data_IF_512176049411
#
_entry.id   IF_512176049411
#
_cell.length_a   1.000
_cell.length_b   1.000
_cell.length_c   1.000
_cell.angle_alpha   90.00
_cell.angle_beta   90.00
_cell.angle_gamma   90.00
#
_symmetry.space_group_name_H-M   'P 1'
#
loop_
_entity.id
_entity.type
_entity.pdbx_description
1 polymer ?
#
# COMPACT_ATOMS: atom_id res chain seq x y z
N UNK A 1 17.23 -0.98 -22.04
CA UNK A 1 17.15 0.32 -21.46
C UNK A 1 15.71 -0.19 -20.27
N UNK A 2 16.00 0.36 -18.96
CA UNK A 2 15.08 -0.05 -17.95
C UNK A 2 13.96 1.10 -18.11
N UNK A 3 12.90 0.88 -18.29
CA UNK A 3 11.08 1.56 -18.20
C UNK A 3 11.28 2.32 -16.79
N UNK A 4 12.30 3.49 -16.79
CA UNK A 4 11.68 4.08 -15.29
C UNK A 4 11.92 5.65 -15.41
N UNK A 5 10.73 6.00 -14.47
CA UNK A 5 10.57 7.51 -14.57
C UNK A 5 11.49 7.93 -13.18
N UNK A 6 11.93 9.54 -13.88
CA UNK A 6 12.62 10.28 -12.48
C UNK A 6 11.47 11.22 -11.94
N UNK A 7 10.28 11.21 -11.33
CA UNK A 7 9.44 12.01 -10.92
C UNK A 7 9.59 13.45 -9.87
N UNK A 8 9.26 14.59 -10.02
CA UNK A 8 10.16 16.15 -10.17
C UNK A 8 9.88 15.59 -8.43
N UNK A 9 9.15 14.85 -7.54
CA UNK A 9 9.14 14.95 -5.96
C UNK A 9 9.21 13.15 -6.01
N UNK A 10 10.36 12.92 -5.81
CA UNK A 10 10.64 11.67 -5.20
C UNK A 10 9.89 10.74 -3.84
N UNK A 11 8.82 11.58 -3.40
CA UNK A 11 7.83 11.27 -2.20
C UNK A 11 6.53 12.02 -2.31
N UNK A 12 5.59 11.99 -1.02
CA UNK A 12 4.45 12.62 -0.93
C UNK A 12 4.71 14.23 -0.80
N UNK A 13 4.06 15.07 -1.86
CA UNK A 13 3.90 16.28 -1.26
C UNK A 13 2.98 16.47 -0.41
N UNK A 14 2.91 17.46 0.62
CA UNK A 14 2.19 18.15 1.31
C UNK A 14 0.50 18.14 0.79
N UNK A 15 -0.28 17.72 1.48
CA UNK A 15 -1.72 17.64 1.13
C UNK A 15 -3.05 18.34 2.40
N UNK A 16 -3.72 18.52 2.00
CA UNK A 16 -4.69 18.75 2.77
C UNK A 16 -5.87 18.19 2.78
N UNK A 17 -7.16 17.73 3.51
CA UNK A 17 -8.19 16.99 3.40
C UNK A 17 -8.83 17.91 3.47
N UNK A 18 -8.89 19.16 4.25
CA UNK A 18 -10.07 20.10 4.84
C UNK A 18 -10.14 21.30 3.87
N UNK A 19 -9.98 21.35 2.76
CA UNK A 19 -10.00 22.50 1.81
C UNK A 19 -11.39 23.04 1.74
N UNK A 20 -11.24 24.07 2.05
CA UNK A 20 -12.78 24.93 2.10
C UNK A 20 -13.52 24.82 0.47
N UNK A 21 -14.22 24.31 0.20
CA UNK A 21 -15.18 24.50 -0.65
C UNK A 21 -14.96 25.52 -1.99
N UNK A 22 -14.85 26.73 -1.55
CA UNK A 22 -14.85 27.61 -2.60
C UNK A 22 -13.14 27.79 -3.05
N UNK A 23 -12.04 27.65 -2.23
CA UNK A 23 -10.70 27.52 -2.27
C UNK A 23 -10.79 26.30 -3.57
N UNK A 24 -11.17 25.46 -3.05
CA UNK A 24 -11.08 23.74 -4.39
C UNK A 24 -11.79 24.27 -5.28
N UNK A 25 -12.85 24.68 -5.38
CA UNK A 25 -13.26 24.86 -6.63
C UNK A 25 -12.52 26.17 -7.48
N UNK A 26 -11.74 27.07 -6.61
CA UNK A 26 -10.97 27.54 -7.22
C UNK A 26 -9.69 27.02 -7.95
N UNK A 27 -9.55 26.21 -7.22
CA UNK A 27 -8.04 25.15 -7.48
C UNK A 27 -8.53 24.10 -8.65
N UNK A 28 -9.87 23.69 -8.93
CA UNK A 28 -9.92 23.32 -9.72
C UNK A 28 -10.08 23.76 -11.15
N UNK A 29 -10.73 25.07 -10.97
CA UNK A 29 -10.81 25.58 -12.21
C UNK A 29 -9.56 25.82 -13.33
N UNK A 30 -8.57 26.15 -12.13
CA UNK A 30 -6.75 26.24 -12.86
C UNK A 30 -6.49 24.56 -13.21
N UNK A 31 -6.71 23.61 -12.33
CA UNK A 31 -6.78 22.69 -13.04
C UNK A 31 -6.81 21.93 -14.33
N UNK A 32 -8.12 22.19 -14.59
CA UNK A 32 -9.14 22.26 -15.92
C UNK A 32 -8.51 22.96 -16.68
N UNK A 33 -8.53 24.68 -16.98
CA UNK A 33 -7.53 25.34 -17.40
C UNK A 33 -6.52 24.93 -18.12
N UNK A 34 -5.33 24.22 -17.56
CA UNK A 34 -4.14 23.84 -17.48
C UNK A 34 -4.34 22.37 -18.26
N UNK A 35 -5.05 21.52 -17.69
CA UNK A 35 -5.51 20.16 -18.67
C UNK A 35 -6.21 20.35 -20.08
N UNK A 36 -7.02 21.14 -20.29
CA UNK A 36 -7.46 21.74 -21.26
C UNK A 36 -6.70 22.36 -22.42
N UNK A 37 -5.92 22.78 -21.68
CA UNK A 37 -4.45 23.89 -22.84
C UNK A 37 -3.48 22.92 -23.22
N UNK A 38 -3.47 22.10 -22.55
CA UNK A 38 -2.15 20.73 -23.13
C UNK A 38 -3.17 18.91 -23.55
N UNK A 39 -1.69 18.70 -24.02
CA UNK A 39 -2.48 16.97 -23.81
C UNK A 39 -2.40 16.52 -22.35
N UNK A 40 -3.82 15.57 -22.16
CA UNK A 40 -3.70 14.96 -21.51
C UNK A 40 -4.64 13.95 -21.50
N UNK A 41 -4.37 13.04 -20.19
CA UNK A 41 -4.95 11.78 -20.45
C UNK A 41 -6.10 11.68 -19.29
N UNK A 42 -7.05 10.28 -20.10
CA UNK A 42 -7.79 10.33 -18.88
C UNK A 42 -8.15 8.89 -19.11
N UNK A 43 -8.88 8.07 -17.56
CA UNK A 43 -8.61 6.45 -17.63
C UNK A 43 -9.29 6.17 -16.89
N UNK A 44 -10.41 5.39 -16.76
CA UNK A 44 -11.84 5.00 -15.81
C UNK A 44 -11.08 3.90 -14.77
N UNK A 45 -11.25 3.90 -13.50
CA UNK A 45 -10.69 2.29 -13.00
C UNK A 45 -11.73 2.24 -12.59
N UNK A 46 -12.06 0.81 -12.32
CA UNK A 46 -13.00 -0.32 -10.82
C UNK A 46 -12.03 -0.52 -10.07
N UNK A 47 -12.78 0.52 -8.43
CA UNK A 47 -12.15 0.10 -7.57
C UNK A 47 -13.05 -0.64 -6.40
N UNK A 48 -13.58 -1.84 -7.10
CA UNK A 48 -14.52 -2.61 -6.25
C UNK A 48 -15.91 -2.12 -6.34
N UNK A 49 -16.27 -1.88 -7.40
CA UNK A 49 -17.60 -1.41 -7.78
C UNK A 49 -17.69 0.28 -7.87
N UNK A 50 -16.89 0.93 -7.44
CA UNK A 50 -16.57 2.48 -7.42
C UNK A 50 -16.02 3.00 -8.73
N UNK A 51 -16.08 3.42 -9.76
CA UNK A 51 -15.20 3.86 -10.84
C UNK A 51 -14.85 5.23 -10.33
N UNK A 52 -13.55 5.46 -10.69
CA UNK A 52 -12.64 6.51 -10.16
C UNK A 52 -12.10 6.65 -11.42
N UNK A 53 -12.31 8.14 -11.65
CA UNK A 53 -11.38 8.72 -13.35
C UNK A 53 -10.36 9.25 -12.96
N UNK A 54 -9.43 8.86 -13.62
CA UNK A 54 -7.81 9.66 -13.67
C UNK A 54 -7.99 10.49 -15.06
N UNK A 55 -7.49 12.31 -14.30
CA UNK A 55 -7.32 13.11 -15.84
C UNK A 55 -6.55 13.64 -15.52
N UNK A 56 -5.54 13.78 -16.22
CA UNK A 56 -4.17 14.74 -15.89
C UNK A 56 -2.97 14.44 -17.18
N UNK A 57 -1.78 14.99 -17.08
CA UNK A 57 -0.88 15.39 -18.07
C UNK A 57 0.59 14.68 -18.03
N UNK A 58 0.63 13.60 -17.12
CA UNK A 58 1.82 12.87 -16.68
C UNK A 58 1.58 11.40 -17.33
N UNK A 59 2.56 11.49 -18.41
CA UNK A 59 2.33 9.79 -19.26
C UNK A 59 2.66 8.91 -18.20
N UNK A 60 3.45 9.15 -17.24
CA UNK A 60 3.51 8.34 -16.18
C UNK A 60 2.67 7.24 -15.34
N UNK A 61 2.38 9.14 -14.85
CA UNK A 61 0.93 8.45 -14.04
C UNK A 61 -0.18 7.59 -14.96
N UNK A 62 -0.63 7.95 -15.92
CA UNK A 62 -1.50 7.37 -16.65
C UNK A 62 -0.90 5.96 -16.98
N UNK A 63 0.01 6.05 -17.46
CA UNK A 63 0.84 4.32 -17.27
C UNK A 63 0.67 3.79 -16.37
N UNK A 64 0.96 4.05 -15.33
CA UNK A 64 0.99 3.59 -13.82
C UNK A 64 -0.72 3.12 -13.55
N UNK A 65 -1.47 3.99 -13.91
CA UNK A 65 -2.94 3.97 -13.53
C UNK A 65 -3.28 2.43 -14.28
N UNK A 66 -3.16 2.77 -15.44
CA UNK A 66 -3.79 1.93 -16.56
C UNK A 66 -3.17 0.19 -16.37
N UNK A 67 -1.86 0.37 -15.65
CA UNK A 67 -1.17 -0.80 -15.71
C UNK A 67 -1.85 -1.68 -13.89
N UNK A 68 -1.72 -0.74 -12.91
CA UNK A 68 -2.53 -1.12 -11.67
C UNK A 68 -3.61 -1.44 -11.55
N UNK A 69 -4.96 -0.83 -11.95
CA UNK A 69 -6.47 -1.04 -12.14
C UNK A 69 -6.98 -1.91 -13.20
N UNK A 70 -8.42 -2.50 -12.47
CA UNK A 70 -9.34 -3.44 -13.77
C UNK A 70 -9.69 -1.78 -14.34
N UNK A 71 -10.29 -1.51 -15.77
CA UNK A 71 -10.75 -0.90 -15.96
C UNK A 71 -12.21 -0.67 -15.89
N UNK A 72 -12.80 0.57 -15.85
CA UNK A 72 -14.29 0.39 -15.58
C UNK A 72 -15.14 0.15 -17.34
N UNK A 73 -15.87 -0.04 -17.27
CA UNK A 73 -17.21 0.01 -18.36
C UNK A 73 -16.79 1.57 -18.97
N UNK A 74 -16.66 1.76 -20.59
CA UNK A 74 -16.80 2.98 -20.97
C UNK A 74 -18.12 4.01 -20.67
N UNK A 75 -19.00 3.17 -20.47
CA UNK A 75 -20.54 3.80 -20.03
C UNK A 75 -20.85 4.34 -18.87
N UNK A 76 -19.58 3.81 -18.16
CA UNK A 76 -20.15 4.15 -16.42
C UNK A 76 -20.23 5.51 -15.97
N UNK A 77 -21.07 5.77 -15.31
CA UNK A 77 -20.92 6.76 -14.54
C UNK A 77 -19.56 6.88 -13.50
N UNK A 78 -18.83 8.20 -13.67
CA UNK A 78 -17.72 8.44 -12.68
C UNK A 78 -18.38 8.44 -11.24
N UNK A 79 -18.01 7.78 -10.18
CA UNK A 79 -17.96 8.10 -8.77
C UNK A 79 -17.40 9.08 -8.18
N UNK A 80 -15.82 9.31 -8.49
CA UNK A 80 -14.78 10.00 -8.15
C UNK A 80 -14.33 10.29 -9.40
N UNK A 81 -13.08 11.62 -9.12
CA UNK A 81 -11.95 12.00 -10.19
C UNK A 81 -10.77 12.24 -9.71
N UNK A 82 -9.58 11.50 -10.17
CA UNK A 82 -8.70 12.09 -9.74
C UNK A 82 -8.45 12.59 -11.28
N UNK A 83 -8.24 14.42 -10.36
CA UNK A 83 -7.78 15.31 -11.39
C UNK A 83 -6.10 15.84 -11.22
N UNK A 84 -5.13 14.92 -11.64
CA UNK A 84 -3.17 14.85 -11.67
C UNK A 84 -3.55 16.50 -12.59
N UNK A 85 -4.27 17.40 -11.99
CA UNK A 85 -3.36 18.99 -12.11
C UNK A 85 -3.79 19.76 -11.39
N UNK A 86 -3.28 20.75 -10.99
CA UNK A 86 -3.74 21.87 -9.90
C UNK A 86 -4.96 22.12 -9.62
N UNK A 87 -5.78 21.21 -9.07
CA UNK A 87 -7.33 21.68 -8.62
C UNK A 87 -8.83 21.08 -8.27
N UNK A 88 -9.36 21.09 -7.31
CA UNK A 88 -10.40 19.86 -7.08
C UNK A 88 -12.58 20.13 -6.83
N UNK A 89 -12.98 19.20 -7.13
CA UNK A 89 -13.77 18.53 -6.38
C UNK A 89 -14.91 16.83 -5.99
N UNK A 90 -15.15 16.44 -4.66
CA UNK A 90 -15.13 14.96 -5.08
C UNK A 90 -13.91 14.27 -6.14
N UNK A 91 -12.97 14.74 -5.77
CA UNK A 91 -11.79 14.56 -6.69
C UNK A 91 -10.64 14.52 -6.26
N UNK A 92 -9.71 14.31 -5.86
CA UNK A 92 -8.46 14.83 -5.75
C UNK A 92 -7.48 15.72 -6.66
N UNK A 93 -6.55 16.15 -5.91
CA UNK A 93 -5.54 16.87 -7.08
C UNK A 93 -4.33 16.93 -6.70
N UNK A 94 -3.53 16.88 -7.34
CA UNK A 94 -2.13 17.00 -7.44
C UNK A 94 -1.25 17.65 -8.17
N UNK A 95 -1.18 19.05 -7.60
CA UNK A 95 -0.34 20.28 -7.82
C UNK A 95 0.98 19.43 -7.59
N UNK A 96 2.00 20.06 -9.24
CA UNK A 96 3.43 19.85 -9.30
C UNK A 96 4.00 18.39 -8.60
N UNK A 97 2.79 17.59 -8.90
CA UNK A 97 3.31 15.94 -8.24
C UNK A 97 3.16 14.92 -9.70
N UNK A 98 4.30 13.97 -9.77
CA UNK A 98 4.01 13.18 -10.56
C UNK A 98 4.40 11.45 -9.77
N UNK A 99 4.60 11.38 -8.82
CA UNK A 99 4.64 10.03 -7.63
C UNK A 99 3.20 10.07 -7.00
N UNK A 100 3.68 8.78 -8.37
CA UNK A 100 1.97 7.84 -8.09
C UNK A 100 1.86 6.98 -7.02
N UNK A 101 2.36 7.27 -6.06
CA UNK A 101 1.99 6.30 -4.38
C UNK A 101 1.22 7.45 -4.16
N UNK A 102 1.64 9.39 -4.28
CA UNK A 102 -0.15 9.85 -3.65
C UNK A 102 -1.24 9.69 -4.19
N UNK A 103 -0.98 9.72 -6.12
CA UNK A 103 -2.00 9.36 -6.87
C UNK A 103 -2.97 7.61 -6.39
N UNK A 104 -2.53 6.79 -6.32
CA UNK A 104 -2.39 5.33 -5.82
C UNK A 104 -3.68 5.51 -4.32
N UNK A 105 -2.95 6.01 -3.43
CA UNK A 105 -3.53 6.27 -1.76
C UNK A 105 -4.47 7.15 -1.66
N UNK A 106 -4.27 8.07 -2.73
CA UNK A 106 -5.72 8.94 -2.84
C UNK A 106 -6.84 8.33 -3.42
N UNK A 107 -7.10 7.71 -4.58
CA UNK A 107 -7.93 6.56 -5.17
C UNK A 107 -8.52 5.95 -4.38
N UNK A 108 -7.78 5.15 -4.02
CA UNK A 108 -8.32 4.05 -2.35
C UNK A 108 -8.79 5.09 -1.73
N UNK A 109 -8.24 5.81 -0.97
CA UNK A 109 -9.04 6.99 0.14
C UNK A 109 -10.33 7.45 -0.52
N UNK A 110 -10.30 7.82 -1.73
CA UNK A 110 -11.64 8.26 -2.48
C UNK A 110 -13.17 6.86 -2.40
N UNK A 111 -12.50 6.01 -3.28
CA UNK A 111 -13.64 4.94 -3.06
C UNK A 111 -14.05 4.04 -1.55
N UNK A 112 -12.65 4.34 -0.36
CA UNK A 112 -13.42 4.13 0.86
C UNK A 112 -14.22 4.75 1.04
N UNK A 113 -14.07 5.82 1.55
CA UNK A 113 -15.02 6.95 1.78
C UNK A 113 -16.77 6.53 0.74
N UNK A 114 -16.59 6.28 -0.58
CA UNK A 114 -17.76 6.23 -1.31
C UNK A 114 -18.45 4.89 -0.97
N UNK A 115 -17.52 3.65 -0.71
CA UNK A 115 -18.21 2.22 -0.20
C UNK A 115 -18.37 2.19 1.52
N UNK A 116 -17.59 2.60 2.28
CA UNK A 116 -18.16 2.76 3.29
C UNK A 116 -19.61 3.41 4.22
N UNK A 117 -19.98 4.62 2.85
CA UNK A 117 -21.56 5.00 2.94
C UNK A 117 -22.61 4.41 2.18
N UNK A 118 -22.15 3.93 1.03
CA UNK A 118 -23.08 3.41 0.33
C UNK A 118 -23.33 1.72 0.18
N UNK A 119 -22.15 0.75 1.18
CA UNK A 119 -21.82 -0.16 0.81
C UNK A 119 -22.04 -0.66 2.41
N UNK A 120 -21.27 -0.15 3.03
CA UNK A 120 -21.05 -0.70 4.80
C UNK A 120 -19.89 -1.57 4.15
N UNK A 121 -18.64 -1.08 3.66
CA UNK A 121 -17.81 -1.80 3.33
C UNK A 121 -16.45 -1.12 4.27
N UNK A 122 -16.00 -1.95 4.95
CA UNK A 122 -14.16 -1.55 5.67
C UNK A 122 -13.30 -1.37 4.91
N UNK A 123 -12.66 -0.42 5.24
CA UNK A 123 -11.10 -0.40 4.56
C UNK A 123 -10.39 -0.02 4.96
N UNK A 124 -9.34 -1.27 4.83
CA UNK A 124 -7.89 -1.59 5.80
C UNK A 124 -7.00 -1.81 4.89
N UNK A 125 -5.77 -0.38 5.55
CA UNK A 125 -4.66 -0.57 4.65
C UNK A 125 -3.60 -1.25 5.99
N UNK A 126 -3.50 -2.44 4.41
CA UNK A 126 -3.05 -3.82 5.34
C UNK A 126 -2.89 -4.95 4.07
N UNK A 127 -1.71 -5.94 4.18
CA UNK A 127 -1.85 -6.51 3.16
C UNK A 127 -2.67 -7.94 3.57
N UNK A 128 -3.21 -8.24 2.40
CA UNK A 128 -4.02 -9.37 2.42
C UNK A 128 -3.36 -10.77 1.59
N UNK A 129 -3.49 -11.81 2.51
CA UNK A 129 -2.57 -13.11 1.60
C UNK A 129 -4.00 -14.23 2.24
N UNK A 130 -3.97 -15.22 1.00
CA UNK A 130 -4.89 -16.29 1.24
C UNK A 130 -3.62 -17.88 1.56
N UNK A 131 -4.10 -18.06 2.25
CA UNK A 131 -2.97 -19.37 2.60
C UNK A 131 -4.00 -20.63 2.57
N UNK A 132 -3.96 -21.56 1.65
CA UNK A 132 -4.91 -22.61 2.04
C UNK A 132 -6.42 -22.47 2.07
N UNK A 133 -6.73 -21.38 1.88
CA UNK A 133 -8.32 -21.01 2.05
C UNK A 133 -8.63 -20.12 3.04
N UNK A 134 -7.45 -19.66 4.17
CA UNK A 134 -7.88 -18.81 4.65
C UNK A 134 -7.35 -17.33 4.74
N UNK A 135 -7.79 -16.52 4.62
CA UNK A 135 -7.25 -14.68 4.88
C UNK A 135 -6.92 -14.49 5.84
N UNK A 136 -5.56 -13.82 5.50
CA UNK A 136 -4.84 -12.81 6.91
C UNK A 136 -4.69 -11.75 6.10
N UNK A 137 -5.09 -10.85 6.95
CA UNK A 137 -4.98 -9.72 6.73
C UNK A 137 -3.61 -9.00 7.39
N UNK A 138 -2.53 -8.70 7.44
CA UNK A 138 -1.84 -8.17 8.25
C UNK A 138 -1.70 -6.45 8.06
N UNK A 139 -2.05 -5.47 9.18
CA UNK A 139 -1.83 -4.53 9.33
C UNK A 139 -0.23 -3.66 10.11
N UNK A 140 0.03 -2.85 9.58
CA UNK A 140 1.51 -2.24 10.02
C UNK A 140 1.43 -1.36 10.20
N UNK A 141 2.28 -0.33 10.83
CA UNK A 141 3.00 0.83 10.70
C UNK A 141 3.99 0.77 9.61
N UNK A 142 4.50 1.94 9.15
CA UNK A 142 5.80 1.64 8.67
C UNK A 142 7.23 1.16 8.80
N UNK A 143 7.72 0.14 8.29
CA UNK A 143 9.32 -0.05 8.61
C UNK A 143 8.89 -0.70 10.14
N UNK A 144 7.70 -2.11 10.33
CA UNK A 144 7.62 -3.12 11.43
C UNK A 144 7.33 -4.50 10.64
N UNK A 145 7.24 -4.30 9.04
CA UNK A 145 8.28 -6.04 8.33
C UNK A 145 6.53 -6.40 7.78
N UNK A 146 5.46 -5.54 7.16
CA UNK A 146 4.35 -6.29 6.63
C UNK A 146 4.69 -6.60 5.55
N UNK A 147 5.29 -5.68 4.51
CA UNK A 147 5.56 -6.66 3.18
C UNK A 147 6.66 -7.81 3.86
N UNK A 148 7.54 -7.65 4.40
CA UNK A 148 8.44 -8.90 4.42
C UNK A 148 6.94 -10.37 5.17
N UNK A 149 6.63 -10.01 5.95
CA UNK A 149 5.56 -11.29 6.58
C UNK A 149 4.90 -11.69 5.38
N UNK A 150 4.30 -10.59 4.42
CA UNK A 150 3.10 -10.88 3.37
C UNK A 150 4.10 -11.85 2.55
N UNK A 151 5.12 -11.54 1.71
CA UNK A 151 6.39 -11.89 1.38
C UNK A 151 6.40 -13.41 1.52
N UNK A 152 6.82 -13.67 2.73
CA UNK A 152 7.13 -14.97 3.65
C UNK A 152 5.71 -15.93 2.88
N UNK A 153 4.49 -15.52 3.18
CA UNK A 153 3.35 -15.98 3.17
C UNK A 153 2.89 -16.35 1.93
N UNK A 154 3.30 -15.86 0.83
CA UNK A 154 3.61 -15.85 -0.42
C UNK A 154 4.74 -17.12 -0.87
N UNK A 155 5.21 -16.79 -0.44
CA UNK A 155 6.53 -17.94 -0.69
C UNK A 155 5.66 -19.35 -0.17
N UNK A 156 5.07 -19.75 0.61
CA UNK A 156 4.73 -20.97 0.94
C UNK A 156 3.85 -21.57 -0.55
N UNK A 157 3.86 -22.84 -0.33
CA UNK A 157 2.95 -23.17 -1.22
C UNK A 157 1.88 -23.08 -1.40
N UNK A 158 0.83 -23.08 -0.57
CA UNK A 158 -0.40 -22.84 -0.81
C UNK A 158 -1.05 -21.28 -0.47
N UNK A 159 0.24 -20.18 -0.45
CA UNK A 159 0.17 -19.03 -0.49
C UNK A 159 -0.14 -18.45 -1.84
N UNK A 160 -1.64 -17.29 -1.86
CA UNK A 160 -1.82 -16.81 -2.64
C UNK A 160 -2.17 -15.18 -2.57
N UNK A 161 -1.30 -14.47 -3.12
CA UNK A 161 -1.76 -12.92 -2.60
C UNK A 161 -2.96 -12.57 -3.19
N UNK A 162 -3.71 -11.63 -1.75
CA UNK A 162 -4.71 -10.58 -2.74
C UNK A 162 -4.48 -9.25 -3.02
N UNK A 163 -3.30 -9.22 -1.82
CA UNK A 163 -2.85 -8.05 -2.13
C UNK A 163 -1.78 -7.56 -1.25
N UNK A 164 -0.72 -6.86 -1.38
CA UNK A 164 0.50 -6.00 -0.39
C UNK A 164 -0.01 -4.83 0.45
N UNK A 165 -1.05 -4.17 0.26
CA UNK A 165 -1.31 -3.01 0.96
C UNK A 165 -2.80 -2.24 1.06
N UNK A 166 -3.76 -2.82 0.59
CA UNK A 166 -5.06 -2.49 1.18
C UNK A 166 -6.12 -3.74 0.97
N UNK A 167 -7.13 -3.64 1.87
CA UNK A 167 -8.10 -4.48 1.80
C UNK A 167 -9.66 -4.08 1.99
N UNK A 168 -10.67 -4.10 0.78
CA UNK A 168 -12.28 -4.10 1.14
C UNK A 168 -12.79 -4.96 1.53
N UNK A 169 -14.01 -4.60 2.44
CA UNK A 169 -14.45 -6.08 3.17
C UNK A 169 -15.63 -5.35 3.56
N UNK A 170 -16.89 -6.13 2.40
CA UNK A 170 -17.96 -5.59 2.76
C UNK A 170 -18.93 -6.16 4.19
N UNK A 171 -19.03 -5.76 4.75
CA UNK A 171 -19.92 -6.64 6.18
C UNK A 171 -21.06 -6.69 5.78
N UNK A 172 -22.02 -6.50 5.23
CA UNK A 172 -23.24 -6.68 4.66
C UNK A 172 -23.24 -7.89 3.92
N UNK A 173 -22.10 -8.08 3.01
CA UNK A 173 -21.85 -9.38 2.13
C UNK A 173 -22.16 -10.22 3.03
N UNK A 174 -20.73 -9.90 4.41
CA UNK A 174 -20.05 -10.82 5.09
C UNK A 174 -21.14 -11.35 6.08
N UNK A 175 -22.30 -10.84 6.44
CA UNK A 175 -23.66 -10.97 7.39
C UNK A 175 -24.29 -12.01 5.92
N UNK A 176 -24.18 -12.03 5.16
CA UNK A 176 -25.46 -12.82 4.11
C UNK A 176 -24.14 -13.93 4.09
N UNK A 177 -23.39 -14.06 3.57
CA UNK A 177 -22.72 -15.44 3.63
C UNK A 177 -21.74 -16.28 4.90
N UNK A 178 -22.24 -15.66 6.07
CA UNK A 178 -21.62 -15.85 7.26
C UNK A 178 -20.10 -16.00 7.62
N UNK A 179 -19.47 -15.32 6.82
CA UNK A 179 -18.07 -14.77 6.46
C UNK A 179 -17.55 -13.58 5.81
N UNK A 180 -16.16 -13.34 6.65
CA UNK A 180 -16.01 -11.99 6.01
C UNK A 180 -15.27 -12.24 4.76
N UNK A 181 -15.14 -11.52 3.83
CA UNK A 181 -14.34 -11.43 2.21
C UNK A 181 -13.56 -10.11 2.08
N UNK A 182 -12.27 -10.59 2.24
CA UNK A 182 -11.39 -9.67 1.79
C UNK A 182 -11.07 -9.47 0.37
N UNK A 183 -11.12 -8.25 -0.41
CA UNK A 183 -10.66 -8.00 -1.93
C UNK A 183 -9.69 -6.85 -1.74
N UNK A 184 -9.19 -6.71 -3.03
CA UNK A 184 -8.08 -5.56 -3.56
C UNK A 184 -8.61 -5.02 -4.86
N UNK A 185 -8.42 -3.72 -4.79
CA UNK A 185 -9.09 -2.86 -6.39
C UNK A 185 -7.72 -3.35 -7.21
N UNK A 186 -6.23 -3.09 -6.67
CA UNK A 186 -5.92 -3.11 -7.68
C UNK A 186 -4.64 -4.52 -8.22
N UNK A 187 -4.32 -4.42 -9.61
CA UNK A 187 -3.92 -5.39 -10.28
C UNK A 187 -2.59 -5.85 -10.06
N UNK A 188 -2.02 -4.59 -9.77
CA UNK A 188 -0.48 -4.70 -9.68
C UNK A 188 0.02 -4.49 -7.92
N UNK A 189 1.51 -4.85 -7.79
CA UNK A 189 2.03 -4.57 -6.25
C UNK A 189 2.72 -3.24 -6.67
N UNK A 190 2.80 -2.45 -5.57
CA UNK A 190 3.33 -0.98 -6.08
C UNK A 190 4.73 -1.51 -4.85
N UNK A 191 5.68 -2.20 -5.49
CA UNK A 191 6.74 -3.02 -4.39
C UNK A 191 7.66 -1.80 -4.55
N UNK A 192 8.23 -1.81 -3.23
CA UNK A 192 9.66 -1.12 -2.86
C UNK A 192 10.72 -2.06 -4.05
N UNK A 193 11.41 -1.14 -4.26
CA UNK A 193 12.63 -1.48 -5.00
C UNK A 193 14.08 -2.07 -4.57
N UNK A 194 13.98 -2.02 -3.25
CA UNK A 194 14.98 -2.25 -1.85
C UNK A 194 14.73 -3.40 -1.76
N UNK A 195 14.07 -4.41 -1.88
CA UNK A 195 13.22 -5.79 -1.34
C UNK A 195 14.06 -6.74 -2.48
N UNK A 196 14.91 -5.89 -3.62
CA UNK A 196 15.93 -6.78 -4.31
C UNK A 196 17.18 -7.07 -3.62
N UNK A 197 17.57 -6.09 -2.09
CA UNK A 197 18.86 -6.57 -2.08
C UNK A 197 19.01 -8.10 -0.84
N UNK A 198 17.38 -8.05 -0.72
CA UNK A 198 17.33 -9.35 0.30
C UNK A 198 16.59 -10.75 -0.74
N UNK A 199 16.53 -10.05 -2.08
CA UNK A 199 15.85 -11.39 -2.97
C UNK A 199 16.18 -10.74 -4.42
N UNK A 200 17.77 -11.77 -4.34
CA UNK A 200 18.20 -11.33 -5.78
C UNK A 200 17.28 -11.58 -7.50
N UNK A 201 16.66 -12.19 -6.92
CA UNK A 201 15.72 -12.83 -7.84
C UNK A 201 14.56 -11.41 -8.61
N UNK A 202 14.40 -11.00 -7.59
CA UNK A 202 13.65 -9.73 -7.98
C UNK A 202 14.24 -8.43 -9.39
N UNK A 203 15.43 -8.56 -9.02
CA UNK A 203 16.24 -8.05 -10.43
C UNK A 203 15.25 -8.24 -11.60
N UNK A 204 15.52 -8.90 -12.27
CA UNK A 204 14.79 -9.70 -13.26
C UNK A 204 13.26 -9.26 -13.40
N UNK A 205 12.50 -9.34 -12.63
CA UNK A 205 11.09 -8.63 -12.87
C UNK A 205 11.08 -7.38 -12.60
N UNK A 206 11.53 -6.57 -12.30
CA UNK A 206 11.81 -5.00 -11.66
C UNK A 206 12.85 -4.52 -13.35
N UNK A 207 13.46 -5.24 -13.76
CA UNK A 207 13.86 -5.01 -15.02
C UNK A 207 12.95 -5.17 -16.11
N UNK A 208 12.09 -5.94 -16.05
CA UNK A 208 10.87 -5.91 -16.76
C UNK A 208 9.67 -5.22 -16.63
N UNK A 209 9.90 -4.55 -15.44
CA UNK A 209 8.77 -3.43 -14.80
C UNK A 209 8.89 -2.37 -14.85
N UNK A 210 7.91 -1.56 -15.31
CA UNK A 210 7.72 -0.14 -14.80
C UNK A 210 8.30 0.53 -13.15
N UNK A 211 8.88 1.16 -13.79
CA UNK A 211 9.71 1.50 -12.37
C UNK A 211 9.93 3.26 -11.88
N UNK A 212 10.22 3.70 -11.14
CA UNK A 212 9.96 5.01 -10.75
C UNK A 212 11.19 5.40 -9.40
N UNK A 213 12.11 6.25 -9.73
CA UNK A 213 13.15 6.77 -9.15
C UNK A 213 14.11 5.70 -8.86
N UNK A 214 14.44 5.24 -9.96
CA UNK A 214 15.71 3.94 -9.30
C UNK A 214 16.32 4.56 -9.89
N UNK A 215 17.78 4.68 -8.91
CA UNK A 215 19.08 5.39 -9.28
C UNK A 215 19.64 4.24 -10.57
N UNK A 216 20.01 5.22 -11.56
CA UNK A 216 20.89 4.89 -12.79
C UNK A 216 22.36 5.44 -13.03
N UNK A 217 22.99 5.63 -11.81
CA UNK A 217 24.17 6.34 -11.79
C UNK A 217 24.78 6.09 -10.73
N UNK A 218 25.99 6.14 -10.45
CA UNK A 218 26.74 5.53 -9.35
C UNK A 218 27.13 7.06 -8.54
N UNK A 219 27.15 8.43 -9.63
CA UNK A 219 27.33 9.68 -8.61
C UNK A 219 25.86 10.23 -8.04
N UNK A 220 24.70 9.39 -8.02
CA UNK A 220 23.54 9.85 -7.24
C UNK A 220 23.14 8.94 -5.79
N UNK A 221 24.46 7.60 -5.85
CA UNK A 221 23.79 6.68 -4.80
C UNK A 221 25.20 7.45 -3.25
N UNK A 222 24.11 7.63 -2.56
CA UNK A 222 24.55 8.28 -1.30
C UNK A 222 25.05 6.97 -0.52
N UNK A 223 25.16 5.53 -0.83
CA UNK A 223 25.55 4.26 -0.07
C UNK A 223 27.22 3.93 -1.15
N UNK A 224 27.81 4.74 -1.60
CA UNK A 224 29.52 3.95 -2.44
C UNK A 224 30.16 4.14 -0.80
N UNK A 225 30.98 3.91 -1.06
CA UNK A 225 32.32 3.29 0.15
C UNK A 225 33.79 3.22 -0.63
N UNK A 226 34.56 4.10 -0.97
CA UNK A 226 35.74 4.31 -1.05
C UNK A 226 35.17 4.36 -2.54
N UNK A 227 36.52 4.05 -3.52
CA UNK A 227 36.19 3.69 -5.00
C UNK A 227 35.63 2.91 -5.65
N UNK A 228 35.67 1.92 -4.47
CA UNK A 228 34.58 0.33 -5.36
C UNK A 228 33.40 -0.30 -4.54
N UNK A 229 33.57 0.55 -3.20
CA UNK A 229 32.68 -0.40 -2.33
C UNK A 229 31.17 0.26 -1.87
N UNK A 230 30.15 -0.93 -1.42
CA UNK A 230 29.11 -0.32 -1.12
C UNK A 230 28.96 -0.73 0.56
N UNK A 231 27.90 0.69 1.22
CA UNK A 231 27.68 0.83 2.56
C UNK A 231 27.19 0.05 2.71
N UNK A 232 25.73 -0.39 1.77
CA UNK A 232 24.61 -1.03 2.32
C UNK A 232 24.92 -2.80 2.19
N UNK A 233 26.12 -3.31 1.13
CA UNK A 233 25.90 -4.70 0.96
C UNK A 233 27.82 -4.83 1.91
N UNK A 234 28.16 -4.43 1.94
CA UNK A 234 29.62 -4.18 2.33
C UNK A 234 30.82 -4.70 1.37
N UNK A 235 30.08 -5.24 -0.43
CA UNK A 235 30.63 -5.43 -1.31
C UNK A 235 31.07 -4.29 -2.11
N UNK A 236 31.48 -4.96 -3.24
CA UNK A 236 31.96 -4.07 -4.49
C UNK A 236 30.18 -4.06 -4.77
N UNK A 237 30.13 -2.06 -5.32
CA UNK A 237 29.20 -1.50 -5.74
C UNK A 237 28.79 -2.53 -6.85
N UNK A 238 27.17 -2.36 -7.25
CA UNK A 238 26.88 -2.89 -8.65
C UNK A 238 27.02 -1.99 -9.54
N UNK A 239 27.11 -0.81 -9.60
CA UNK A 239 27.65 -0.39 -10.87
C UNK A 239 29.20 -0.54 -11.13
N UNK A 240 30.10 -0.81 -10.52
CA UNK A 240 31.40 -1.54 -10.62
C UNK A 240 31.24 -2.69 -11.03
N UNK A 241 30.28 -3.61 -10.88
CA UNK A 241 30.32 -5.16 -11.17
C UNK A 241 29.59 -5.15 -12.75
N UNK A 242 29.30 -3.91 -13.31
CA UNK A 242 28.50 -3.20 -14.71
C UNK A 242 27.63 -3.37 -14.63
N UNK A 243 26.49 -3.10 -13.79
CA UNK A 243 25.07 -3.17 -14.38
C UNK A 243 24.78 -1.70 -13.71
N UNK A 244 23.59 -1.14 -15.07
CA UNK A 244 23.67 0.22 -15.20
C UNK A 244 22.37 0.77 -14.31
N UNK A 245 22.35 0.40 -13.15
CA UNK A 245 21.17 0.70 -11.97
C UNK A 245 21.16 -0.38 -10.76
N UNK A 246 20.72 0.63 -9.74
CA UNK A 246 20.90 0.11 -8.51
C UNK A 246 19.40 0.31 -8.03
N UNK A 247 18.80 -0.71 -7.75
CA UNK A 247 17.16 -0.71 -6.99
C UNK A 247 17.21 -0.55 -5.35
N UNK A 248 18.30 -0.87 -4.75
CA UNK A 248 18.28 -0.30 -3.64
C UNK A 248 19.18 0.86 -3.06
N UNK A 249 19.53 1.64 -3.81
CA UNK A 249 20.57 3.21 -3.64
C UNK A 249 19.36 4.32 -3.45
N UNK A 250 18.00 4.36 -3.65
CA UNK A 250 16.98 4.85 -3.00
C UNK A 250 15.90 4.02 -2.40
N UNK A 251 15.83 4.36 -1.23
CA UNK A 251 15.09 3.59 -0.53
C UNK A 251 13.48 3.57 -0.69
N UNK A 252 12.64 4.68 -1.17
CA UNK A 252 11.46 5.29 -1.94
C UNK A 252 11.66 4.58 -3.42
N UNK A 253 12.50 4.26 -4.11
CA UNK A 253 12.11 4.01 -5.52
C UNK A 253 11.24 2.49 -5.47
N UNK A 254 10.52 2.37 -6.58
CA UNK A 254 9.66 1.70 -6.77
C UNK A 254 9.62 1.32 -7.99
N UNK A 255 8.71 -0.33 -8.16
CA UNK A 255 8.20 -0.87 -9.32
C UNK A 255 6.62 -1.12 -9.05
N UNK A 256 5.77 -1.34 -10.58
CA UNK A 256 4.70 -1.39 -10.95
C UNK A 256 4.65 -2.93 -11.10
N UNK A 257 4.22 -3.89 -10.07
CA UNK A 257 4.91 -5.26 -10.97
C UNK A 257 3.54 -6.13 -10.81
N UNK A 258 3.04 -6.42 -11.79
CA UNK A 258 1.57 -7.35 -11.98
C UNK A 258 1.60 -8.40 -11.18
N UNK A 259 0.98 -8.65 -10.35
CA UNK A 259 0.67 -9.66 -9.72
C UNK A 259 1.16 -11.09 -9.76
N UNK A 260 0.72 -12.11 -11.05
CA UNK A 260 0.54 -12.79 -11.93
C UNK A 260 2.39 -12.83 -11.77
N UNK A 261 3.07 -11.76 -12.80
CA UNK A 261 4.55 -11.34 -13.00
C UNK A 261 5.49 -11.90 -11.65
N UNK A 262 5.14 -11.82 -10.35
CA UNK A 262 5.79 -12.31 -8.93
C UNK A 262 6.31 -13.82 -8.87
N UNK A 263 5.28 -14.45 -8.50
CA UNK A 263 5.22 -15.47 -8.13
C UNK A 263 4.58 -16.97 -9.41
N UNK A 264 3.65 -16.56 -10.44
CA UNK A 264 2.87 -16.86 -11.36
C UNK A 264 1.50 -17.10 -11.26
N UNK A 265 0.63 -17.04 -12.05
CA UNK A 265 -0.75 -16.91 -11.88
C UNK A 265 -1.55 -18.02 -10.73
N UNK A 266 -0.85 -18.99 -10.80
CA UNK A 266 -1.50 -19.86 -9.82
C UNK A 266 -1.46 -19.49 -7.69
N UNK A 267 -0.45 -18.08 -7.79
CA UNK A 267 -0.38 -17.45 -6.57
C UNK A 267 -0.29 -16.05 -6.95
N UNK A 268 -2.28 -16.08 -7.63
CA UNK A 268 -3.15 -14.59 -7.17
C UNK A 268 -4.24 -15.38 -6.55
N UNK A 269 -4.88 -14.15 -5.81
CA UNK A 269 -6.71 -14.73 -5.92
C UNK A 269 -6.75 -12.89 -5.80
N UNK A 270 -8.14 -12.96 -6.29
CA UNK A 270 -8.74 -11.48 -6.11
C UNK A 270 -9.84 -11.44 -4.55
N UNK A 271 -9.87 -12.78 -4.14
CA UNK A 271 -10.74 -12.14 -2.64
C UNK A 271 -10.40 -13.31 -1.89
N UNK A 272 -10.19 -13.26 -0.39
CA UNK A 272 -10.06 -14.62 0.56
C UNK A 272 -10.37 -14.56 1.87
N UNK A 273 -11.25 -15.36 2.18
CA UNK A 273 -12.05 -15.48 3.42
C UNK A 273 -11.11 -15.23 4.44
N UNK A 274 -11.58 -14.13 5.30
CA UNK A 274 -11.20 -13.44 6.26
C UNK A 274 -10.98 -14.25 7.93
N UNK A 275 -9.40 -14.89 8.00
CA UNK A 275 -9.46 -15.86 9.75
C UNK A 275 -8.85 -15.60 10.26
N UNK A 276 -7.93 -14.22 9.90
CA UNK A 276 -6.37 -14.04 10.72
C UNK A 276 -6.47 -12.33 10.64
N UNK A 277 -6.56 -11.37 11.57
CA UNK A 277 -6.23 -10.17 11.38
C UNK A 277 -4.92 -10.19 12.34
N UNK A 278 -3.85 -9.95 11.71
CA UNK A 278 -2.27 -9.82 12.70
C UNK A 278 -2.07 -8.21 12.41
N UNK A 279 -1.56 -7.60 13.62
CA UNK A 279 -1.69 -6.31 13.82
C UNK A 279 0.44 -6.83 14.31
N UNK A 280 1.37 -5.73 13.25
CA UNK A 280 2.80 -5.44 13.82
C UNK A 280 3.44 -4.13 14.88
N UNK A 281 3.67 -4.84 15.52
CA UNK A 281 4.44 -3.66 16.16
C UNK A 281 5.79 -3.99 16.51
N UNK A 282 6.62 -2.71 16.65
CA UNK A 282 8.30 -3.38 16.32
C UNK A 282 8.80 -2.18 17.46
N UNK A 283 8.75 -3.08 18.67
CA UNK A 283 9.48 -2.40 20.10
C UNK A 283 10.34 -3.50 20.91
N UNK A 284 11.20 -3.15 21.75
CA UNK A 284 12.03 -3.87 22.20
C UNK A 284 11.78 -4.73 23.98
N UNK A 285 10.41 -3.52 24.17
CA UNK A 285 9.69 -4.41 25.62
C UNK A 285 8.83 -5.16 25.40
N UNK A 286 7.96 -5.06 24.42
CA UNK A 286 6.71 -5.68 24.51
C UNK A 286 6.87 -7.05 24.16
N UNK A 287 6.02 -7.94 24.66
CA UNK A 287 6.18 -9.79 24.26
C UNK A 287 5.84 -9.95 22.50
N UNK A 288 6.41 -10.84 22.35
CA UNK A 288 6.34 -11.32 21.10
C UNK A 288 5.01 -11.74 20.37
N UNK A 289 4.00 -11.94 21.31
CA UNK A 289 2.49 -12.46 20.62
C UNK A 289 1.81 -11.62 21.74
N UNK A 290 0.72 -11.18 21.50
CA UNK A 290 -0.43 -10.95 22.34
C UNK A 290 -1.57 -11.52 21.57
N UNK A 291 -2.20 -12.04 21.93
CA UNK A 291 -3.86 -12.77 21.07
C UNK A 291 -4.47 -11.36 22.22
N UNK A 292 -5.40 -10.95 21.10
CA UNK A 292 -6.86 -10.10 21.06
C UNK A 292 -8.03 -10.15 20.93
N UNK A 293 -8.81 -9.79 21.99
CA UNK A 293 -9.81 -9.78 22.00
C UNK A 293 -10.37 -8.38 21.03
N UNK A 294 -11.42 -8.50 21.20
CA UNK A 294 -12.19 -7.20 20.40
C UNK A 294 -11.55 -5.75 21.04
N UNK A 295 -11.85 -5.55 22.31
CA UNK A 295 -11.49 -4.13 22.88
C UNK A 295 -10.36 -4.34 22.95
N UNK A 296 -9.55 -5.01 23.02
CA UNK A 296 -7.90 -4.86 23.44
C UNK A 296 -7.46 -4.68 21.48
N UNK A 297 -8.01 -5.12 20.98
CA UNK A 297 -7.37 -5.04 19.50
C UNK A 297 -8.24 -3.42 19.11
N UNK A 298 -9.14 -3.24 19.24
CA UNK A 298 -9.91 -1.91 19.20
C UNK A 298 -9.02 -0.73 19.83
N UNK A 299 -8.73 -0.63 21.17
CA UNK A 299 -7.80 0.19 21.90
C UNK A 299 -5.71 -0.10 20.87
N UNK A 300 -5.65 -0.93 20.65
CA UNK A 300 -4.04 -0.79 19.69
C UNK A 300 -4.71 -0.31 18.68
N UNK A 301 -5.46 -0.09 17.76
CA UNK A 301 -5.83 -0.09 16.25
C UNK A 301 -6.17 1.33 16.44
N UNK A 302 -6.86 1.92 17.41
CA UNK A 302 -7.71 3.71 17.78
C UNK A 302 -6.59 4.87 18.00
N UNK A 303 -5.89 3.90 18.96
CA UNK A 303 -4.52 4.32 19.29
C UNK A 303 -3.88 4.67 18.17
N UNK A 304 -3.42 3.49 17.20
CA UNK A 304 -2.69 3.76 16.29
C UNK A 304 -0.94 4.22 16.51
N UNK A 305 -0.53 3.74 17.45
CA UNK A 305 1.25 4.27 17.98
C UNK A 305 2.26 3.39 17.35
N UNK A 306 2.79 4.28 16.91
CA UNK A 306 3.98 3.53 16.35
C UNK A 306 5.10 4.29 16.40
N UNK A 307 6.47 3.74 16.38
CA UNK A 307 7.89 4.41 16.78
C UNK A 307 7.95 4.67 15.21
N UNK A 308 8.56 5.67 15.29
CA UNK A 308 8.96 6.49 14.30
C UNK A 308 10.42 5.45 13.77
N UNK A 309 10.67 4.72 12.26
CA UNK A 309 11.87 4.54 12.54
C UNK A 309 12.79 4.96 10.95
N UNK A 310 14.13 4.87 11.09
CA UNK A 310 14.91 5.35 9.97
C UNK A 310 13.81 5.07 8.49
N UNK A 311 13.83 5.63 7.46
CA UNK A 311 13.09 5.68 6.15
C UNK A 311 11.34 5.65 6.24
N UNK A 312 10.87 6.42 7.52
CA UNK A 312 9.74 6.60 8.04
C UNK A 312 9.56 7.57 8.01
N UNK A 313 9.36 9.11 7.20
CA UNK A 313 8.65 10.38 7.62
C UNK A 313 9.95 10.97 7.56
N UNK A 314 10.50 12.37 8.27
CA UNK A 314 10.91 13.30 8.12
C UNK A 314 12.20 12.96 8.91
N UNK A 315 13.52 13.02 9.07
CA UNK A 315 14.84 12.81 9.82
C UNK A 315 14.63 13.11 11.00
N UNK A 316 14.53 14.14 11.53
CA UNK A 316 14.04 14.96 12.61
C UNK A 316 13.11 14.07 13.57
N UNK A 317 12.23 13.36 13.01
CA UNK A 317 10.87 12.23 13.56
C UNK A 317 11.62 11.21 14.16
N UNK A 318 12.80 10.71 13.55
CA UNK A 318 13.27 9.40 14.06
C UNK A 318 13.51 9.15 15.60
N UNK A 319 13.07 7.90 15.76
CA UNK A 319 13.00 7.73 17.09
C UNK A 319 11.55 7.82 18.17
N UNK A 320 11.22 8.86 17.81
CA UNK A 320 9.90 9.78 18.23
C UNK A 320 8.63 8.60 17.85
N UNK A 321 7.80 8.33 19.10
CA UNK A 321 6.65 8.13 19.29
C UNK A 321 5.30 8.81 18.14
N UNK A 322 4.76 8.38 17.14
CA UNK A 322 3.72 8.37 15.89
C UNK A 322 2.52 7.99 16.43
N UNK A 323 1.37 8.65 15.90
CA UNK A 323 0.55 8.08 16.14
C UNK A 323 -0.50 7.86 14.95
N UNK A 324 -1.41 7.14 14.30
CA UNK A 324 -1.63 6.57 13.03
C UNK A 324 -3.01 6.35 13.30
N UNK A 325 -4.18 6.41 13.84
CA UNK A 325 -5.45 5.85 14.18
C UNK A 325 -5.87 4.97 13.14
N UNK A 326 -6.21 3.79 13.18
CA UNK A 326 -6.46 2.40 12.72
C UNK A 326 -5.31 1.73 11.46
N UNK A 327 -4.07 2.50 11.70
CA UNK A 327 -3.42 2.57 10.81
C UNK A 327 -3.54 3.37 9.44
N UNK A 328 -4.23 4.03 9.08
CA UNK A 328 -4.97 4.24 7.65
C UNK A 328 -5.07 5.86 7.79
N UNK A 329 -3.88 6.05 7.26
CA UNK A 329 -3.71 7.70 7.29
C UNK A 329 -4.52 8.22 5.72
N UNK A 330 -5.58 7.95 5.13
CA UNK A 330 -5.65 8.10 3.91
C UNK A 330 -7.82 7.41 4.19
N UNK A 331 -8.01 7.13 5.43
CA UNK A 331 -9.75 7.59 5.73
C UNK A 331 -9.76 9.23 5.19
N UNK A 332 -10.30 9.69 4.06
CA UNK A 332 -10.64 11.27 3.87
C UNK A 332 -11.65 11.71 4.86
N UNK A 333 -13.01 10.75 5.59
CA UNK A 333 -13.61 11.16 6.49
C UNK A 333 -13.76 9.88 7.80
N UNK A 334 -12.85 10.19 8.82
CA UNK A 334 -12.35 9.96 9.88
C UNK A 334 -13.48 9.31 10.74
N UNK A 335 -14.24 8.32 10.76
CA UNK A 335 -15.25 7.99 11.71
C UNK A 335 -14.85 6.62 12.98
N UNK A 336 -14.82 7.11 13.91
CA UNK A 336 -14.22 6.14 14.86
C UNK A 336 -15.09 5.27 14.78
N UNK A 337 -16.48 5.80 15.62
CA UNK A 337 -17.10 4.68 15.57
C UNK A 337 -17.62 3.69 14.77
N UNK A 338 -17.58 4.12 13.14
CA UNK A 338 -17.49 3.10 12.19
C UNK A 338 -16.76 2.23 11.88
N UNK A 339 -15.17 2.75 12.41
CA UNK A 339 -14.01 1.90 12.53
C UNK A 339 -14.28 0.75 13.22
N UNK A 340 -14.34 1.40 14.64
CA UNK A 340 -14.82 0.57 15.91
C UNK A 340 -15.88 -0.39 15.68
N UNK A 341 -17.00 -0.41 14.88
CA UNK A 341 -18.04 -1.24 14.67
C UNK A 341 -17.91 -2.57 13.94
N UNK A 342 -16.82 -1.64 12.40
CA UNK A 342 -16.08 -3.20 11.52
C UNK A 342 -15.36 -3.53 12.52
N UNK A 343 -14.11 -3.68 13.39
CA UNK A 343 -13.44 -4.62 13.59
C UNK A 343 -14.15 -5.25 14.87
N UNK A 344 -14.93 -4.59 15.58
CA UNK A 344 -15.78 -5.34 16.37
C UNK A 344 -16.65 -6.57 15.98
N UNK A 345 -17.38 -6.40 14.77
CA UNK A 345 -17.75 -7.07 14.68
C UNK A 345 -16.93 -8.44 13.24
N UNK A 346 -15.62 -7.66 13.09
CA UNK A 346 -14.92 -8.64 12.64
C UNK A 346 -14.54 -9.59 13.58
N UNK A 347 -14.28 -9.21 14.70
CA UNK A 347 -13.10 -10.14 15.48
C UNK A 347 -14.53 -10.76 16.16
N UNK A 348 -15.54 -10.61 17.34
CA UNK A 348 -16.46 -10.87 17.97
C UNK A 348 -17.34 -11.77 17.05
N UNK A 349 -17.82 -10.93 15.86
CA UNK A 349 -19.11 -11.68 15.12
C UNK A 349 -18.86 -12.82 14.47
N UNK A 350 -17.87 -12.50 13.53
CA UNK A 350 -16.95 -13.08 12.39
C UNK A 350 -15.89 -14.08 13.20
N UNK A 351 -15.66 -13.76 14.52
CA UNK A 351 -14.72 -15.02 15.15
C UNK A 351 -13.35 -14.94 14.51
N UNK A 352 -13.15 -13.87 14.14
CA UNK A 352 -11.87 -13.56 13.21
C UNK A 352 -10.65 -13.53 14.51
N UNK A 353 -9.60 -14.31 14.37
CA UNK A 353 -8.46 -14.27 15.30
C UNK A 353 -7.73 -12.99 15.47
N UNK A 354 -7.31 -11.91 16.43
CA UNK A 354 -6.57 -10.97 16.07
C UNK A 354 -5.46 -11.34 17.41
N UNK A 355 -4.13 -11.08 16.83
CA UNK A 355 -2.75 -11.14 17.06
C UNK A 355 -1.91 -10.09 16.77
N UNK A 356 -1.35 -9.39 17.94
CA UNK A 356 -0.06 -8.25 18.05
C UNK A 356 0.64 -8.83 18.07
N UNK A 357 1.88 -8.76 17.01
CA UNK A 357 3.07 -9.55 16.77
C UNK A 357 4.21 -8.74 16.90
N UNK A 358 5.22 -8.68 17.78
CA UNK A 358 6.29 -7.92 17.55
C UNK A 358 7.58 -8.30 17.24
N UNK A 359 7.78 -7.32 16.02
CA UNK A 359 8.78 -7.48 15.08
C UNK A 359 9.97 -7.35 15.83
N UNK A 360 10.31 -6.31 17.02
CA UNK A 360 11.38 -6.13 16.91
C UNK A 360 12.17 -7.05 17.98
N UNK A 361 11.53 -8.05 18.88
CA UNK A 361 12.47 -8.85 19.33
C UNK A 361 12.28 -9.89 18.71
N UNK A 362 11.71 -10.43 17.78
CA UNK A 362 11.60 -11.74 17.30
C UNK A 362 12.09 -11.94 15.82
N UNK A 363 12.92 -12.86 15.19
CA UNK A 363 13.04 -12.92 13.83
C UNK A 363 11.88 -13.00 13.06
N UNK A 364 12.37 -12.55 11.68
CA UNK A 364 11.07 -13.10 10.41
C UNK A 364 10.14 -14.17 10.88
N UNK A 365 11.47 -15.54 11.02
CA UNK A 365 11.11 -17.08 10.80
C UNK A 365 10.14 -17.10 11.81
N UNK A 366 10.58 -16.55 12.84
CA UNK A 366 9.42 -16.89 14.56
C UNK A 366 8.03 -16.63 14.15
N UNK A 367 8.04 -14.85 13.83
CA UNK A 367 7.02 -14.15 13.67
C UNK A 367 6.21 -15.11 13.12
N UNK A 368 6.94 -15.32 11.22
CA UNK A 368 6.30 -16.37 10.15
C UNK A 368 5.76 -17.59 11.26
N UNK A 369 6.19 -18.60 11.55
CA UNK A 369 6.00 -19.26 12.43
C UNK A 369 4.63 -19.46 13.70
N UNK A 370 4.55 -18.12 14.05
CA UNK A 370 3.33 -18.08 14.71
C UNK A 370 2.07 -17.60 13.97
N UNK A 371 2.12 -16.76 12.96
CA UNK A 371 1.39 -16.13 11.68
C UNK A 371 0.72 -18.17 11.47
N UNK A 372 1.51 -18.31 10.57
CA UNK A 372 1.09 -20.02 10.50
C UNK A 372 0.62 -20.84 11.37
N UNK A 373 1.35 -20.81 12.95
CA UNK A 373 0.31 -21.52 14.06
C UNK A 373 -1.37 -21.27 13.76
N UNK A 374 -1.33 -19.80 14.16
CA UNK A 374 -2.47 -19.14 14.13
C UNK A 374 -3.41 -19.58 13.10
N UNK A 375 -3.20 -19.45 11.91
CA UNK A 375 -3.85 -19.96 10.57
C UNK A 375 -4.58 -21.00 11.13
N UNK A 376 -3.42 -22.11 11.50
CA UNK A 376 -3.84 -23.48 11.66
C UNK A 376 -5.11 -24.22 12.47
N UNK A 377 -5.61 -22.99 13.70
CA UNK A 377 -6.07 -23.26 14.45
C UNK A 377 -7.26 -22.47 14.02
N UNK A 378 -7.59 -21.75 13.04
CA UNK A 378 -8.51 -20.98 12.54
C UNK A 378 -9.82 -21.96 11.44
#
# INVERSE_FOLDING_TARGET
MLDNYVTASTTRVKSDKNVPRSRFDELKHRAEKKLNSSSSFNAKANLNGVVVEFWGNSQHQYDFWRLNWNEAKANSTTDARIISAFGVTHESLFFNTEYYGQCKSWALGMAAAVLETSRNTHSIHGACVDVDGKGVIIVAPTGTGKTTQAFKLMEVPSGRIVGDDWVYIDHREGRRRGHLVGRQPEKSLYMRTESQLNKDWLRKIFDESKCENVVTSKSKCEFTQGPTGCKLTGRNCVFDDGFEWCYYAFGNSRALVPREKLFGLDKVADEARIRLLVLLRRDDTSPPEVKLDADDAIQVLRKGEYMIRPGAGPKEMWGRMGYEPWYNPYLLHLDHARQEEFFRTMISRFRVKCLLLNTGIESVEATHKRIMSALQTC
#
